data_IF_432695534592
#
_entry.id   IF_432695534592
#
_cell.length_a   1.000
_cell.length_b   1.000
_cell.length_c   1.000
_cell.angle_alpha   90.00
_cell.angle_beta   90.00
_cell.angle_gamma   90.00
#
_symmetry.space_group_name_H-M   'P 1'
#
loop_
_entity.id
_entity.type
_entity.pdbx_description
1 polymer ?
#
# COMPACT_ATOMS: atom_id res chain seq x y z
N UNK A 1 -35.05 0.56 72.25
CA UNK A 1 -34.89 0.67 71.24
C UNK A 1 -33.03 0.84 71.37
N UNK A 2 -32.72 -0.52 70.44
CA UNK A 2 -31.46 -0.67 70.61
C UNK A 2 -30.74 -0.73 69.07
N UNK A 3 -30.38 0.24 68.49
CA UNK A 3 -29.46 0.48 67.42
C UNK A 3 -28.31 -0.21 66.82
N UNK A 4 -28.16 -1.64 66.23
CA UNK A 4 -27.14 -2.14 66.07
C UNK A 4 -26.32 -1.41 64.70
N UNK A 5 -25.04 -0.88 64.82
CA UNK A 5 -24.69 -0.63 63.95
C UNK A 5 -23.41 -1.81 63.40
N UNK A 6 -23.43 -1.74 61.90
CA UNK A 6 -22.94 -3.11 61.33
C UNK A 6 -21.77 -2.15 60.95
N UNK A 7 -20.29 -3.10 60.82
CA UNK A 7 -18.75 -2.67 60.47
C UNK A 7 -18.76 -2.67 58.95
N UNK A 8 -18.49 -1.87 57.78
CA UNK A 8 -18.35 -1.53 56.96
C UNK A 8 -17.02 -2.13 56.72
N UNK A 9 -16.51 -3.43 56.11
CA UNK A 9 -15.67 -4.42 55.73
C UNK A 9 -15.25 -3.52 54.43
N UNK A 10 -13.86 -2.68 54.04
CA UNK A 10 -13.53 -1.76 52.96
C UNK A 10 -12.54 -3.01 52.36
N UNK A 11 -12.86 -3.67 51.40
CA UNK A 11 -12.43 -4.70 51.00
C UNK A 11 -11.23 -4.19 49.91
N UNK A 12 -9.92 -4.04 49.86
CA UNK A 12 -9.31 -3.32 48.83
C UNK A 12 -8.94 -4.87 48.29
N UNK A 13 -9.42 -4.61 46.98
CA UNK A 13 -8.80 -5.42 45.64
C UNK A 13 -7.60 -5.08 44.99
N UNK A 14 -7.07 -5.68 45.54
CA UNK A 14 -5.29 -5.59 45.44
C UNK A 14 -5.44 -6.19 43.91
N UNK A 15 -6.08 -5.21 42.66
CA UNK A 15 -5.69 -6.05 41.22
C UNK A 15 -4.11 -5.84 40.88
N UNK A 16 -3.51 -7.10 41.25
CA UNK A 16 -2.40 -7.40 40.59
C UNK A 16 -2.31 -7.67 39.17
N UNK A 17 -1.90 -5.96 38.35
CA UNK A 17 -1.71 -5.89 37.46
C UNK A 17 -0.58 -6.68 36.85
N UNK A 18 -0.82 -8.18 36.81
CA UNK A 18 0.15 -8.85 35.73
C UNK A 18 0.30 -8.31 34.33
N UNK A 19 1.44 -7.43 34.35
CA UNK A 19 2.27 -6.94 33.13
C UNK A 19 2.85 -7.90 32.53
N UNK A 20 2.59 -9.15 31.85
CA UNK A 20 2.88 -10.15 30.91
C UNK A 20 3.55 -9.63 30.25
N UNK A 21 5.19 -9.63 30.40
CA UNK A 21 5.93 -9.04 28.89
C UNK A 21 5.27 -9.88 27.49
N UNK A 22 4.34 -9.76 26.93
CA UNK A 22 3.90 -9.86 25.80
C UNK A 22 4.94 -10.11 24.75
N UNK A 23 5.69 -10.96 24.59
CA UNK A 23 6.72 -11.13 23.36
C UNK A 23 5.91 -11.01 21.98
N UNK A 24 6.80 -9.86 20.87
CA UNK A 24 6.12 -9.52 20.18
C UNK A 24 5.66 -10.40 19.33
N UNK A 25 4.35 -11.22 18.99
CA UNK A 25 3.77 -11.81 18.12
C UNK A 25 4.53 -11.29 16.66
N UNK A 26 4.85 -12.60 15.98
CA UNK A 26 4.86 -12.29 14.45
C UNK A 26 3.49 -11.85 13.90
N UNK A 27 3.63 -10.84 12.81
CA UNK A 27 2.71 -9.85 11.97
C UNK A 27 2.36 -10.84 11.39
N UNK A 28 1.20 -11.57 11.43
CA UNK A 28 0.52 -12.68 10.63
C UNK A 28 -0.72 -12.04 10.31
N UNK A 29 -0.82 -12.01 8.71
CA UNK A 29 -2.45 -12.12 8.30
C UNK A 29 -3.55 -12.53 8.85
N UNK A 30 -3.50 -13.45 9.31
CA UNK A 30 -5.01 -14.25 10.28
C UNK A 30 -5.15 -13.15 11.03
N UNK A 31 -4.45 -12.56 12.14
CA UNK A 31 -3.92 -11.76 13.23
C UNK A 31 -5.34 -10.29 13.13
N UNK A 32 -5.67 -10.19 11.86
CA UNK A 32 -6.32 -8.45 11.26
C UNK A 32 -7.66 -9.44 10.74
N UNK A 33 -8.82 -8.83 11.33
CA UNK A 33 -10.78 -9.26 11.06
C UNK A 33 -10.90 -7.48 10.63
N UNK A 34 -12.10 -8.10 9.55
CA UNK A 34 -12.92 -6.53 9.59
C UNK A 34 -12.44 -5.42 8.81
N UNK A 35 -12.68 -4.47 9.16
CA UNK A 35 -11.86 -3.04 9.20
C UNK A 35 -10.37 -3.14 9.60
N UNK A 36 -10.26 -3.58 10.68
CA UNK A 36 -8.66 -4.03 10.85
C UNK A 36 -7.48 -4.40 9.85
N UNK A 37 -8.25 -5.49 9.22
CA UNK A 37 -7.28 -6.43 8.33
C UNK A 37 -6.97 -5.03 6.79
N UNK A 38 -8.06 -4.43 6.63
CA UNK A 38 -8.18 -3.65 5.53
C UNK A 38 -7.56 -2.73 5.92
N UNK A 39 -7.45 -1.73 7.00
CA UNK A 39 -6.11 -0.28 7.69
C UNK A 39 -4.62 -1.17 7.47
N UNK A 40 -4.46 -2.64 7.85
CA UNK A 40 -3.17 -3.18 7.67
C UNK A 40 -3.11 -3.49 6.60
N UNK A 41 -3.70 -3.62 5.80
CA UNK A 41 -3.14 -4.30 4.12
C UNK A 41 -2.89 -2.62 3.63
N UNK A 42 -3.50 -1.53 3.88
CA UNK A 42 -3.58 0.41 3.46
C UNK A 42 -2.15 0.75 4.00
N UNK A 43 -1.85 0.74 5.13
CA UNK A 43 -0.90 0.43 6.23
C UNK A 43 0.68 0.17 5.71
N UNK A 44 0.56 -1.02 5.22
CA UNK A 44 1.54 -1.90 4.39
C UNK A 44 1.90 -1.36 3.46
N UNK A 45 0.92 -0.98 2.61
CA UNK A 45 1.10 -0.41 1.49
C UNK A 45 2.71 0.97 0.85
N UNK A 46 2.58 1.31 -0.45
CA UNK A 46 4.26 1.56 -0.40
C UNK A 46 3.24 3.56 -0.74
N UNK A 47 1.95 3.74 -0.71
CA UNK A 47 1.22 4.75 -1.33
C UNK A 47 0.67 5.51 -0.20
N UNK A 48 1.33 6.73 -0.16
CA UNK A 48 1.44 7.39 0.83
C UNK A 48 0.16 8.58 0.96
N UNK A 49 -0.52 8.97 0.02
CA UNK A 49 -1.96 9.15 0.17
C UNK A 49 -3.22 7.91 0.91
N UNK A 50 -2.46 6.57 0.79
CA UNK A 50 -3.16 5.60 1.29
C UNK A 50 -2.87 5.46 2.86
N UNK A 51 -1.95 5.38 2.87
CA UNK A 51 -1.54 5.62 4.33
C UNK A 51 -1.65 6.74 5.29
N UNK A 52 -1.63 7.97 4.42
CA UNK A 52 -2.44 8.89 4.95
C UNK A 52 -3.83 9.35 5.42
N UNK A 53 -4.88 8.45 5.13
CA UNK A 53 -5.58 8.09 5.07
C UNK A 53 -6.37 6.99 5.78
N UNK A 54 -5.52 6.16 6.19
CA UNK A 54 -5.58 5.31 7.73
C UNK A 54 -4.75 5.73 8.96
N UNK A 55 -4.34 6.38 8.68
CA UNK A 55 -3.34 7.63 9.70
C UNK A 55 -4.60 8.77 10.12
N UNK A 56 -5.38 9.24 9.37
CA UNK A 56 -6.56 9.62 9.43
C UNK A 56 -7.48 9.17 10.15
N UNK A 57 -7.76 7.92 9.78
CA UNK A 57 -8.94 7.03 9.78
C UNK A 57 -8.76 6.30 11.24
N UNK A 58 -7.52 5.86 11.56
CA UNK A 58 -7.10 5.54 13.26
C UNK A 58 -7.34 6.64 14.14
N UNK A 59 -7.23 7.65 13.58
CA UNK A 59 -7.57 8.82 14.38
C UNK A 59 -9.21 8.98 15.04
N UNK A 60 -9.86 8.99 13.95
CA UNK A 60 -11.22 9.26 13.64
C UNK A 60 -12.21 8.51 14.18
N UNK A 61 -12.00 7.40 13.65
CA UNK A 61 -12.97 6.20 13.99
C UNK A 61 -12.37 5.86 15.58
N UNK A 62 -11.20 6.55 16.24
CA UNK A 62 -11.21 5.80 17.78
C UNK A 62 -10.74 4.66 17.50
N UNK A 63 -10.03 4.19 16.73
CA UNK A 63 -9.16 2.61 16.87
C UNK A 63 -8.12 2.32 18.09
N UNK A 64 -8.46 1.41 18.80
CA UNK A 64 -7.89 1.11 19.89
C UNK A 64 -7.07 -0.12 20.00
N UNK A 65 -7.11 -0.88 18.56
CA UNK A 65 -6.50 -2.11 18.33
C UNK A 65 -5.14 -2.50 18.37
N UNK A 66 -4.32 -2.70 19.08
CA UNK A 66 -3.12 -2.83 19.80
C UNK A 66 -2.14 -3.27 18.33
N UNK A 67 -2.98 -4.41 17.71
CA UNK A 67 -1.90 -4.62 16.73
C UNK A 67 -1.63 -3.76 15.34
N UNK A 68 -2.93 -3.16 15.43
CA UNK A 68 -2.95 -1.97 14.17
C UNK A 68 -1.89 -0.73 14.89
N UNK A 69 -1.83 -0.42 15.62
CA UNK A 69 -1.03 0.87 17.08
C UNK A 69 0.42 0.31 16.24
N UNK A 70 0.59 -1.31 16.71
CA UNK A 70 2.02 -1.18 16.15
C UNK A 70 2.21 -1.55 14.70
N UNK A 71 1.67 -1.96 14.13
CA UNK A 71 1.54 -1.98 12.75
C UNK A 71 2.02 -0.51 12.28
N UNK A 72 1.45 0.53 12.67
CA UNK A 72 1.28 2.05 12.51
C UNK A 72 2.46 2.36 12.90
N UNK A 73 3.35 2.03 14.49
CA UNK A 73 4.57 2.30 14.65
C UNK A 73 5.58 2.06 14.30
N UNK A 74 5.18 0.37 13.39
CA UNK A 74 6.83 0.06 12.58
C UNK A 74 6.50 0.72 11.47
N UNK A 75 5.12 1.01 10.48
CA UNK A 75 5.33 2.44 9.48
C UNK A 75 5.95 3.34 9.68
N UNK A 76 5.38 4.08 10.52
CA UNK A 76 6.39 5.45 11.00
C UNK A 76 7.78 5.17 10.76
N UNK A 77 8.39 4.07 11.53
CA UNK A 77 10.05 4.15 11.51
C UNK A 77 10.42 3.66 10.26
N UNK A 78 9.71 2.76 9.06
CA UNK A 78 10.29 2.47 8.30
C UNK A 78 10.35 3.80 7.05
N UNK A 79 9.13 4.94 7.67
CA UNK A 79 9.11 6.17 6.67
C UNK A 79 10.00 7.18 7.52
N UNK A 80 11.20 6.81 8.34
CA UNK A 80 11.94 7.73 9.02
C UNK A 80 12.49 8.75 8.53
N UNK A 81 12.51 8.82 7.29
CA UNK A 81 13.75 9.63 6.37
C UNK A 81 13.43 10.40 4.95
N UNK A 82 11.95 10.71 5.07
CA UNK A 82 10.87 10.72 4.07
C UNK A 82 10.87 12.23 4.41
N UNK A 83 11.25 12.92 3.14
CA UNK A 83 11.52 14.24 2.59
C UNK A 83 10.43 15.01 1.71
N UNK A 84 9.63 14.31 1.22
CA UNK A 84 8.52 14.57 0.46
C UNK A 84 7.31 15.17 1.05
N UNK A 85 6.41 16.31 0.61
CA UNK A 85 5.67 16.73 2.17
C UNK A 85 4.61 15.77 1.79
N UNK A 86 4.12 14.72 1.29
CA UNK A 86 3.15 13.92 1.14
C UNK A 86 3.93 12.62 2.10
N UNK A 87 4.86 12.42 1.92
CA UNK A 87 5.07 11.43 3.27
C UNK A 87 5.38 11.67 4.46
N UNK A 88 5.69 13.13 4.43
CA UNK A 88 6.04 13.60 6.01
C UNK A 88 4.34 14.21 6.51
N UNK A 89 3.67 14.21 5.43
CA UNK A 89 1.82 14.24 5.98
C UNK A 89 1.27 12.82 6.61
N UNK A 90 1.68 12.00 6.10
CA UNK A 90 1.50 10.56 5.67
C UNK A 90 1.68 10.26 7.27
N UNK A 91 3.62 10.55 7.63
CA UNK A 91 3.79 9.69 8.70
C UNK A 91 3.42 10.77 9.97
N UNK A 92 3.35 12.23 9.41
CA UNK A 92 2.85 12.88 10.62
C UNK A 92 1.06 12.45 10.82
N UNK A 93 0.78 11.91 10.52
CA UNK A 93 -0.82 11.47 10.82
C UNK A 93 -0.72 9.90 11.38
N UNK A 94 -0.11 9.04 10.92
CA UNK A 94 0.30 7.85 12.03
C UNK A 94 0.71 8.41 13.22
N UNK A 95 2.20 8.98 13.41
CA UNK A 95 2.27 9.57 14.18
C UNK A 95 1.03 10.56 15.50
N UNK A 96 0.20 10.96 14.59
CA UNK A 96 -0.89 11.61 15.52
C UNK A 96 -1.73 10.24 16.03
N UNK A 97 -1.93 9.34 15.25
CA UNK A 97 -2.33 7.90 15.91
C UNK A 97 -2.09 7.87 16.94
N UNK A 98 -0.47 7.60 16.94
CA UNK A 98 -0.24 7.23 18.13
C UNK A 98 0.26 7.82 19.36
N UNK A 99 0.05 9.45 19.05
CA UNK A 99 -0.40 10.29 20.09
C UNK A 99 -1.72 9.84 20.85
N UNK A 100 -2.78 9.78 19.96
CA UNK A 100 -3.62 9.47 20.95
C UNK A 100 -4.31 8.11 21.20
N UNK A 101 -3.79 6.73 20.49
CA UNK A 101 -4.16 5.73 21.29
C UNK A 101 -2.67 4.65 21.58
N UNK A 102 -1.90 5.56 21.15
CA UNK A 102 -0.51 4.49 21.69
C UNK A 102 0.03 3.78 22.87
N UNK A 103 0.57 3.04 23.01
CA UNK A 103 1.00 2.27 24.36
C UNK A 103 2.31 2.46 24.38
N UNK A 104 2.47 2.70 25.75
CA UNK A 104 4.15 2.80 26.51
C UNK A 104 5.44 1.77 25.27
N UNK A 105 4.76 0.72 25.21
CA UNK A 105 6.20 0.23 24.00
C UNK A 105 6.39 0.63 22.72
N UNK A 106 5.67 1.77 22.10
CA UNK A 106 5.77 2.63 20.74
C UNK A 106 6.64 3.69 21.07
N UNK A 107 6.85 4.08 22.57
CA UNK A 107 8.01 4.98 22.96
C UNK A 107 8.86 4.64 22.37
N UNK A 108 9.84 3.71 23.04
CA UNK A 108 11.41 3.40 22.42
C UNK A 108 11.58 3.56 20.58
N UNK A 109 10.81 3.21 19.91
CA UNK A 109 10.21 3.04 18.37
C UNK A 109 10.40 4.53 17.93
N UNK A 110 9.44 5.44 18.45
CA UNK A 110 9.36 6.64 18.34
C UNK A 110 10.97 7.33 18.63
N UNK A 111 11.38 6.97 19.46
CA UNK A 111 13.23 7.55 20.03
C UNK A 111 13.92 7.46 18.88
N UNK A 112 14.00 6.36 18.11
CA UNK A 112 14.43 6.06 16.72
C UNK A 112 14.37 6.17 15.93
N UNK A 113 13.01 6.41 15.79
CA UNK A 113 12.09 7.40 14.25
C UNK A 113 12.24 9.19 14.57
N UNK A 114 12.85 9.37 15.45
CA UNK A 114 13.03 10.93 15.68
C UNK A 114 13.95 11.25 15.78
N UNK A 115 15.45 10.27 16.13
CA UNK A 115 16.46 10.69 15.97
C UNK A 115 17.40 10.71 13.99
N UNK A 116 16.60 9.60 13.59
CA UNK A 116 16.05 8.99 11.61
C UNK A 116 15.56 10.39 11.49
N UNK A 117 14.78 11.09 11.56
CA UNK A 117 13.81 11.99 10.63
C UNK A 117 14.50 13.25 10.10
N UNK A 118 14.46 12.95 9.19
CA UNK A 118 15.05 14.68 8.39
C UNK A 118 14.21 15.55 8.43
N UNK A 119 12.82 15.56 8.41
CA UNK A 119 11.94 16.74 8.19
C UNK A 119 11.31 17.25 10.09
N UNK A 120 11.64 18.73 9.65
CA UNK A 120 11.05 19.13 11.15
C UNK A 120 9.92 18.96 11.22
N UNK A 121 8.96 18.95 10.07
CA UNK A 121 7.18 19.11 10.47
C UNK A 121 6.94 17.48 11.51
N UNK A 122 7.57 16.37 10.77
CA UNK A 122 7.68 15.46 11.30
C UNK A 122 8.47 14.71 12.13
N UNK A 123 9.39 15.68 12.84
CA UNK A 123 10.07 15.39 14.25
C UNK A 123 9.19 16.25 15.35
N UNK A 124 8.51 17.04 14.56
CA UNK A 124 7.07 17.90 16.18
C UNK A 124 6.50 17.14 16.10
N UNK A 125 5.82 16.12 15.53
CA UNK A 125 4.65 14.83 15.56
C UNK A 125 5.16 14.30 16.21
N UNK A 126 6.32 13.03 16.03
CA UNK A 126 6.98 12.09 16.72
C UNK A 126 7.19 12.88 18.39
N UNK A 127 7.57 14.23 18.39
CA UNK A 127 7.50 14.80 19.61
C UNK A 127 6.41 15.06 20.56
N UNK A 128 5.58 15.36 19.98
CA UNK A 128 3.61 15.43 20.23
C UNK A 128 3.27 14.04 21.00
N UNK A 129 3.60 12.80 19.97
CA UNK A 129 3.31 11.48 20.14
C UNK A 129 3.93 11.15 21.48
N UNK A 130 5.35 11.09 21.54
CA UNK A 130 5.94 11.11 22.84
C UNK A 130 5.73 11.42 24.39
N UNK A 131 5.49 13.27 24.03
CA UNK A 131 5.10 13.77 25.30
C UNK A 131 3.68 13.17 25.88
N UNK A 132 2.80 12.18 25.17
CA UNK A 132 1.67 11.96 25.19
C UNK A 132 2.02 10.11 25.70
N UNK A 133 2.77 9.32 25.41
CA UNK A 133 3.11 7.91 25.74
C UNK A 133 3.30 8.17 27.30
N UNK A 134 2.64 6.94 27.91
CA UNK A 134 3.60 6.71 29.45
C UNK A 134 5.00 6.42 29.38
N UNK A 135 5.82 6.86 29.86
CA UNK A 135 7.41 7.12 30.03
C UNK A 135 7.70 5.95 30.74
N UNK A 136 7.47 4.88 30.01
CA UNK A 136 7.84 3.25 30.69
C UNK A 136 8.75 3.24 29.31
N UNK A 137 9.74 2.82 29.45
CA UNK A 137 10.75 2.26 28.56
C UNK A 137 11.04 0.66 28.47
N UNK A 138 9.69 0.63 27.43
CA UNK A 138 9.99 -0.99 27.51
C UNK A 138 11.01 -1.48 26.82
N UNK A 139 12.14 -2.17 26.27
CA UNK A 139 12.67 -2.66 25.30
C UNK A 139 11.88 -3.09 24.46
N UNK A 140 11.55 -2.50 23.14
CA UNK A 140 10.86 -3.32 22.00
C UNK A 140 11.65 -4.19 20.88
N UNK A 141 11.78 -5.20 20.70
CA UNK A 141 12.05 -5.79 19.55
C UNK A 141 11.03 -5.69 18.61
N UNK A 142 10.88 -4.07 18.43
CA UNK A 142 9.78 -3.79 17.41
C UNK A 142 10.97 -3.20 16.25
N UNK A 143 11.96 -3.02 16.18
CA UNK A 143 13.06 -2.95 14.63
C UNK A 143 12.17 -3.84 13.96
N UNK A 144 11.23 -4.23 13.37
CA UNK A 144 10.42 -4.77 12.20
C UNK A 144 11.89 -4.64 11.13
N UNK A 145 12.03 -5.46 10.11
CA UNK A 145 12.77 -5.56 9.03
C UNK A 145 11.59 -4.74 7.99
N UNK A 146 11.74 -4.06 7.03
CA UNK A 146 11.19 -3.50 5.87
C UNK A 146 10.47 -4.90 5.26
N UNK A 147 11.29 -6.09 5.41
CA UNK A 147 11.30 -7.44 4.58
C UNK A 147 9.34 -7.88 5.47
N UNK A 148 9.46 -7.91 6.86
CA UNK A 148 8.48 -7.77 7.94
C UNK A 148 6.82 -7.06 7.05
N UNK A 149 7.16 -6.10 6.67
CA UNK A 149 5.84 -5.29 6.32
C UNK A 149 5.36 -6.04 4.65
N UNK A 150 6.86 -6.28 3.87
CA UNK A 150 6.40 -6.17 2.77
C UNK A 150 5.34 -8.19 2.61
N UNK A 151 5.92 -8.97 3.19
CA UNK A 151 5.72 -9.85 3.61
C UNK A 151 4.38 -10.05 4.32
N UNK A 152 3.85 -8.86 5.29
CA UNK A 152 2.73 -8.95 6.01
C UNK A 152 1.51 -8.58 4.75
N UNK A 153 1.86 -7.70 3.69
CA UNK A 153 1.01 -7.07 2.75
C UNK A 153 0.86 -8.16 1.31
N UNK A 154 1.59 -8.75 1.15
CA UNK A 154 1.47 -10.51 0.58
C UNK A 154 0.88 -11.09 1.12
N UNK A 155 0.97 -11.58 2.37
CA UNK A 155 0.02 -12.53 2.89
C UNK A 155 -1.54 -11.83 3.31
N UNK A 156 -1.50 -11.09 3.59
CA UNK A 156 -3.09 -10.02 3.54
C UNK A 156 -3.47 -10.32 2.42
N UNK A 157 -2.54 -10.10 1.40
CA UNK A 157 -3.58 -9.98 -0.37
C UNK A 157 -3.49 -11.41 -0.66
N UNK A 158 -3.11 -12.50 -0.11
CA UNK A 158 -3.41 -13.53 -0.28
C UNK A 158 -4.45 -13.87 0.24
N UNK A 159 -4.74 -13.56 2.07
CA UNK A 159 -5.99 -13.82 2.50
C UNK A 159 -6.88 -13.05 1.76
N UNK A 160 -6.75 -11.98 1.28
CA UNK A 160 -7.82 -11.39 0.30
C UNK A 160 -8.71 -12.25 -0.64
N UNK A 161 -7.50 -12.55 -1.67
CA UNK A 161 -7.74 -13.15 -2.87
C UNK A 161 -8.08 -14.57 -2.52
N UNK A 162 -8.09 -15.42 -1.30
CA UNK A 162 -8.29 -16.53 -0.83
C UNK A 162 -9.51 -16.52 -0.05
N UNK A 163 -9.88 -15.15 0.32
CA UNK A 163 -11.57 -15.35 0.90
C UNK A 163 -12.73 -15.29 -0.80
N UNK A 164 -12.73 -16.34 -1.31
CA UNK A 164 -13.72 -16.67 -1.68
C UNK A 164 -14.89 -16.69 -1.49
N UNK A 165 -15.81 -16.49 -0.70
CA UNK A 165 -16.73 -16.50 0.17
C UNK A 165 -17.96 -14.96 -0.72
N UNK A 166 -18.75 -15.66 -1.77
CA UNK A 166 -19.53 -15.04 -2.20
C UNK A 166 -21.09 -15.07 -1.31
N UNK A 167 -20.60 -14.65 0.18
CA UNK A 167 -21.93 -14.63 0.66
C UNK A 167 -22.75 -13.80 -0.37
N UNK A 168 -23.81 -14.26 -0.75
CA UNK A 168 -25.39 -13.73 -1.12
C UNK A 168 -25.67 -12.30 -0.24
N UNK A 169 -25.31 -11.16 -1.02
CA UNK A 169 -25.84 -10.05 -0.42
C UNK A 169 -25.33 -9.01 -1.02
N UNK A 170 -26.25 -8.10 -1.61
CA UNK A 170 -26.01 -6.50 -2.05
C UNK A 170 -25.28 -5.82 -1.13
N UNK A 171 -24.31 -5.57 -1.68
CA UNK A 171 -23.51 -4.35 -1.24
C UNK A 171 -24.53 -2.93 -1.26
N UNK A 172 -25.13 -2.42 -0.28
CA UNK A 172 -26.22 -0.89 -0.40
C UNK A 172 -25.32 -0.09 0.30
N UNK A 173 -26.02 1.25 0.38
CA UNK A 173 -25.56 2.60 0.62
C UNK A 173 -25.60 2.76 2.13
N UNK A 174 -24.62 3.69 2.53
CA UNK A 174 -24.42 3.74 4.04
C UNK A 174 -23.79 2.51 4.80
N UNK A 175 -23.71 1.01 4.29
CA UNK A 175 -22.81 0.11 4.59
C UNK A 175 -21.65 0.57 5.38
N UNK A 176 -21.14 -0.07 6.98
CA UNK A 176 -19.92 -0.02 7.16
C UNK A 176 -18.85 -0.82 6.42
N UNK A 177 -17.42 -0.36 6.68
CA UNK A 177 -17.10 -1.45 6.15
C UNK A 177 -16.77 -2.84 6.92
N UNK A 178 -17.04 -2.98 7.90
CA UNK A 178 -17.25 -4.50 8.76
C UNK A 178 -18.77 -5.25 7.92
N UNK A 179 -19.75 -4.06 8.05
CA UNK A 179 -20.66 -5.08 7.15
C UNK A 179 -20.57 -5.19 5.57
N UNK A 180 -20.18 -4.15 5.09
CA UNK A 180 -19.30 -4.63 3.62
C UNK A 180 -18.25 -5.80 3.72
N UNK A 181 -17.20 -6.45 4.59
CA UNK A 181 -16.60 -7.52 4.48
C UNK A 181 -17.24 -8.62 5.21
N UNK A 182 -18.05 -8.40 5.59
CA UNK A 182 -18.99 -9.32 6.41
C UNK A 182 -20.06 -10.13 5.17
N UNK A 183 -20.48 -9.11 4.09
CA UNK A 183 -21.31 -9.65 3.74
C UNK A 183 -20.54 -10.09 1.89
N UNK A 184 -19.72 -9.68 1.57
CA UNK A 184 -18.69 -9.68 0.58
C UNK A 184 -17.29 -10.40 0.86
N UNK A 185 -17.00 -10.31 1.59
CA UNK A 185 -15.60 -10.90 1.52
C UNK A 185 -14.78 -9.29 1.55
N UNK A 186 -13.57 -9.78 1.22
CA UNK A 186 -12.57 -8.19 1.58
C UNK A 186 -12.14 -8.05 0.09
N UNK A 187 -11.36 -6.87 -0.08
CA UNK A 187 -11.34 -6.33 -1.73
C UNK A 187 -9.76 -6.62 -2.20
N UNK A 188 -10.15 -7.10 -3.43
CA UNK A 188 -8.47 -7.16 -3.81
C UNK A 188 -7.18 -6.25 -3.88
N UNK A 189 -7.72 -5.10 -3.49
CA UNK A 189 -7.20 -3.04 -3.66
C UNK A 189 -8.27 -2.75 -3.04
N UNK A 190 -7.69 -1.69 -2.40
CA UNK A 190 -7.73 -0.70 -1.71
C UNK A 190 -6.98 0.44 -1.84
N UNK A 191 -7.76 1.78 -2.09
CA UNK A 191 -6.47 2.74 -2.44
C UNK A 191 -7.28 3.89 -1.78
N UNK A 192 -6.51 4.96 -1.52
CA UNK A 192 -6.96 6.67 -1.52
C UNK A 192 -7.73 7.25 -2.73
N UNK A 193 -8.31 8.14 -2.78
CA UNK A 193 -8.73 8.51 -3.93
C UNK A 193 -8.99 10.25 -4.01
N UNK A 194 -8.10 11.23 -4.20
CA UNK A 194 -8.45 12.51 -3.65
C UNK A 194 -9.48 13.06 -5.32
N UNK A 195 -10.68 13.40 -4.84
CA UNK A 195 -11.31 14.41 -5.64
C UNK A 195 -11.56 15.90 -5.26
N UNK A 196 -11.74 16.07 -6.32
CA UNK A 196 -12.20 18.50 -5.76
C UNK A 196 -13.66 18.47 -6.98
N UNK A 197 -13.81 18.82 -5.56
CA UNK A 197 -15.96 19.51 -6.48
C UNK A 197 -15.75 20.58 -7.39
N UNK A 198 -16.50 20.42 -8.29
CA UNK A 198 -16.71 22.14 -9.23
C UNK A 198 -16.83 22.98 -8.09
N UNK A 199 -16.11 23.58 -8.97
CA UNK A 199 -16.35 24.87 -7.88
C UNK A 199 -17.22 25.88 -8.26
N UNK A 200 -17.71 25.68 -6.87
CA UNK A 200 -19.36 26.38 -6.25
C UNK A 200 -18.94 28.05 -6.10
N UNK A 201 -19.89 28.92 -6.49
CA UNK A 201 -19.77 30.25 -6.08
C UNK A 201 -19.15 30.43 -4.60
N UNK A 202 -18.47 31.64 -4.31
CA UNK A 202 -18.23 31.90 -2.74
C UNK A 202 -17.35 30.97 -2.39
N UNK A 203 -17.91 29.38 -2.25
CA UNK A 203 -17.23 28.40 -1.54
C UNK A 203 -15.73 27.92 -1.79
N UNK A 204 -15.46 28.12 -3.02
CA UNK A 204 -14.29 27.69 -4.29
C UNK A 204 -14.37 26.10 -4.52
N UNK A 205 -13.23 25.46 -4.27
CA UNK A 205 -13.39 23.83 -4.31
C UNK A 205 -13.02 23.48 -3.40
N UNK A 206 -13.94 22.43 -3.08
CA UNK A 206 -13.59 21.42 -1.66
C UNK A 206 -12.84 20.23 -2.36
N UNK A 207 -11.94 20.22 -1.45
CA UNK A 207 -11.26 18.86 -1.54
C UNK A 207 -11.36 17.53 -0.43
N UNK A 208 -11.42 16.62 -1.39
CA UNK A 208 -11.80 15.04 -0.21
C UNK A 208 -11.25 13.87 -0.42
N UNK A 209 -11.22 13.20 0.04
CA UNK A 209 -10.54 12.25 0.02
C UNK A 209 -11.71 10.93 0.32
N UNK A 210 -12.42 9.88 -0.56
CA UNK A 210 -12.61 8.61 -0.22
C UNK A 210 -11.59 7.31 -0.52
N UNK A 211 -12.27 6.16 -0.02
CA UNK A 211 -11.66 5.24 0.11
C UNK A 211 -12.30 4.20 -1.32
N UNK A 212 -11.72 3.65 -1.90
CA UNK A 212 -12.09 3.02 -3.10
C UNK A 212 -11.43 1.59 -3.10
N UNK A 213 -12.76 0.89 -3.17
CA UNK A 213 -12.24 -0.83 -2.65
C UNK A 213 -12.77 -1.78 -3.72
N UNK A 214 -12.13 -2.61 -4.41
CA UNK A 214 -12.15 -3.23 -5.65
C UNK A 214 -12.63 -4.85 -5.27
N UNK A 215 -13.76 -5.41 -5.28
CA UNK A 215 -13.89 -6.47 -5.26
C UNK A 215 -13.90 -7.54 -6.19
N UNK A 216 -13.88 -8.71 -6.59
CA UNK A 216 -14.14 -9.45 -7.82
C UNK A 216 -15.78 -9.92 -7.33
N UNK A 217 -15.92 -9.74 -8.79
CA UNK A 217 -17.91 -10.17 -8.77
C UNK A 217 -18.89 -8.84 -8.87
N UNK A 218 -18.30 -8.14 -7.91
CA UNK A 218 -19.07 -6.44 -7.65
C UNK A 218 -18.58 -5.50 -8.44
N UNK A 219 -17.54 -5.61 -8.44
CA UNK A 219 -17.02 -4.50 -8.85
C UNK A 219 -16.25 -3.30 -7.99
N UNK A 220 -16.83 -1.74 -8.10
CA UNK A 220 -15.78 -0.92 -6.82
C UNK A 220 -16.96 -0.18 -5.85
N UNK A 221 -16.47 -0.55 -5.21
CA UNK A 221 -17.27 0.22 -3.97
C UNK A 221 -16.83 1.10 -3.12
N UNK A 222 -17.20 2.46 -2.87
CA UNK A 222 -16.77 3.76 -3.03
C UNK A 222 -17.01 4.36 -1.31
N UNK A 223 -16.60 4.52 -0.47
CA UNK A 223 -16.69 4.92 1.28
C UNK A 223 -16.16 6.47 1.12
N UNK A 224 -17.10 6.70 2.22
CA UNK A 224 -16.81 8.81 2.15
C UNK A 224 -16.89 8.28 3.73
N UNK A 225 -16.70 9.18 4.31
CA UNK A 225 -16.75 9.74 6.28
C UNK A 225 -17.30 11.62 6.02
N UNK A 226 -17.39 12.13 4.86
CA UNK A 226 -17.67 13.60 4.92
C UNK A 226 -18.18 13.79 6.43
N UNK A 227 -19.55 13.43 6.99
CA UNK A 227 -20.48 13.74 7.62
C UNK A 227 -20.62 12.61 8.92
N UNK A 228 -19.62 11.61 9.00
CA UNK A 228 -19.82 10.60 10.14
C UNK A 228 -18.24 9.98 10.85
N UNK A 229 -18.42 9.81 12.14
CA UNK A 229 -17.51 9.38 12.28
C UNK A 229 -16.49 7.86 11.67
N UNK A 230 -17.45 7.13 10.81
CA UNK A 230 -16.54 6.11 10.53
C UNK A 230 -17.04 6.22 8.89
N UNK A 231 -16.40 5.22 8.17
CA UNK A 231 -16.41 5.32 6.89
C UNK A 231 -17.71 4.05 6.56
N UNK A 232 -18.90 4.51 5.52
CA UNK A 232 -19.55 4.19 4.56
C UNK A 232 -19.55 4.32 3.26
N UNK A 233 -20.50 3.32 2.75
CA UNK A 233 -20.63 2.86 1.47
C UNK A 233 -21.80 3.95 0.84
N UNK A 234 -20.63 4.54 -0.40
CA UNK A 234 -21.46 6.28 -1.05
C UNK A 234 -21.97 5.66 -2.07
N UNK A 235 -21.18 4.84 -2.74
CA UNK A 235 -21.50 4.62 -4.12
C UNK A 235 -21.02 2.61 -4.34
N UNK A 236 -21.71 1.88 -5.23
CA UNK A 236 -21.34 0.85 -5.88
C UNK A 236 -21.99 0.74 -7.18
N UNK A 237 -20.33 0.94 -7.65
CA UNK A 237 -19.90 0.86 -9.51
C UNK A 237 -20.08 -0.36 -9.26
N UNK A 238 -21.74 -1.06 -9.55
CA UNK A 238 -21.54 -2.55 -10.33
C UNK A 238 -20.88 -3.01 -11.76
N UNK A 239 -20.24 -3.13 -11.90
CA UNK A 239 -19.39 -3.75 -13.20
C UNK A 239 -20.10 -5.12 -13.75
N UNK A 240 -21.08 -4.88 -14.78
CA UNK A 240 -21.35 -6.08 -15.35
C UNK A 240 -20.46 -6.60 -16.31
N UNK A 241 -19.26 -6.40 -15.84
CA UNK A 241 -18.18 -7.06 -17.06
C UNK A 241 -16.97 -7.47 -15.80
N UNK A 242 -16.95 -6.97 -14.30
CA UNK A 242 -15.92 -7.59 -13.54
C UNK A 242 -16.33 -9.09 -13.16
N UNK A 243 -15.62 -9.75 -13.88
CA UNK A 243 -15.51 -11.18 -12.90
C UNK A 243 -14.10 -11.64 -14.09
N UNK A 244 -13.50 -12.14 -12.95
CA UNK A 244 -12.14 -12.30 -13.54
C UNK A 244 -11.22 -11.01 -13.97
N UNK A 245 -11.57 -10.15 -14.59
CA UNK A 245 -10.52 -9.83 -16.01
C UNK A 245 -10.05 -8.09 -15.57
N UNK A 246 -10.23 -6.94 -14.09
CA UNK A 246 -10.20 -5.82 -14.12
C UNK A 246 -8.18 -6.00 -13.93
N UNK A 247 -7.87 -6.96 -13.41
CA UNK A 247 -6.33 -6.91 -13.13
C UNK A 247 -5.58 -6.55 -14.83
N UNK A 248 -6.07 -8.10 -15.59
CA UNK A 248 -6.21 -8.42 -16.85
C UNK A 248 -7.00 -6.98 -17.79
N UNK A 249 -7.46 -6.63 -17.34
CA UNK A 249 -7.91 -5.08 -18.05
C UNK A 249 -7.05 -4.28 -18.19
N UNK A 250 -6.51 -3.88 -16.54
CA UNK A 250 -5.79 -2.85 -16.01
C UNK A 250 -4.69 -3.38 -16.81
N UNK A 251 -3.90 -4.74 -16.85
CA UNK A 251 -2.90 -5.05 -16.92
C UNK A 251 -2.87 -4.94 -18.61
N UNK A 252 -3.82 -5.33 -19.59
CA UNK A 252 -4.28 -5.46 -20.66
C UNK A 252 -4.23 -3.59 -21.08
N UNK A 253 -4.41 -2.70 -20.64
CA UNK A 253 -4.79 -1.58 -21.03
C UNK A 253 -2.62 -1.22 -20.52
N UNK A 254 -2.03 -1.36 -19.73
CA UNK A 254 -1.07 -1.39 -20.10
C UNK A 254 -0.11 -1.52 -20.58
N UNK A 255 0.03 -2.59 -21.38
CA UNK A 255 0.17 -3.64 -22.16
C UNK A 255 0.23 -2.94 -23.52
N UNK A 256 -0.94 -2.67 -24.05
CA UNK A 256 -1.55 -2.26 -24.68
C UNK A 256 -1.07 -0.36 -25.15
N UNK A 257 -0.62 0.34 -24.09
CA UNK A 257 -0.05 1.35 -23.64
C UNK A 257 1.27 1.45 -24.02
N UNK A 258 1.74 0.22 -23.28
CA UNK A 258 3.48 0.13 -24.05
C UNK A 258 4.03 -0.10 -25.05
N UNK A 259 2.57 -0.34 -25.98
CA UNK A 259 3.09 -0.91 -27.22
C UNK A 259 2.13 0.31 -28.35
N UNK A 260 2.10 1.80 -27.81
CA UNK A 260 1.31 2.75 -28.60
C UNK A 260 2.43 3.66 -28.51
N UNK A 261 2.15 4.29 -30.14
CA UNK A 261 2.89 5.14 -30.96
C UNK A 261 2.36 6.54 -29.76
N UNK A 262 1.49 6.81 -29.10
CA UNK A 262 1.15 7.83 -28.01
C UNK A 262 2.46 7.77 -27.36
N UNK A 263 3.56 8.58 -27.80
CA UNK A 263 4.72 8.97 -26.68
C UNK A 263 4.34 9.71 -25.03
N UNK A 264 3.37 10.18 -25.26
CA UNK A 264 2.52 10.27 -24.04
C UNK A 264 2.18 10.01 -23.40
N UNK A 265 0.97 8.81 -24.19
CA UNK A 265 0.68 7.53 -23.17
C UNK A 265 1.43 6.73 -22.62
N UNK A 266 2.31 6.00 -23.50
CA UNK A 266 3.66 5.31 -23.14
C UNK A 266 4.49 6.17 -21.63
N UNK A 267 4.97 6.71 -22.15
CA UNK A 267 5.41 7.56 -20.67
C UNK A 267 4.51 8.08 -19.83
N UNK A 268 3.22 8.36 -19.75
CA UNK A 268 2.18 8.29 -18.84
C UNK A 268 2.15 6.78 -17.78
N UNK A 269 2.67 5.66 -18.54
CA UNK A 269 2.40 4.24 -18.39
C UNK A 269 3.24 4.06 -17.55
N UNK A 270 4.21 4.33 -18.24
CA UNK A 270 5.84 4.25 -17.27
C UNK A 270 5.82 4.59 -15.93
N UNK A 271 5.30 5.75 -15.78
CA UNK A 271 5.39 6.40 -14.60
C UNK A 271 4.67 5.84 -13.76
N UNK A 272 3.14 5.71 -13.95
CA UNK A 272 2.80 4.85 -13.74
C UNK A 272 2.78 3.47 -13.09
N UNK A 273 3.53 2.89 -14.15
CA UNK A 273 4.24 1.46 -13.27
C UNK A 273 5.17 1.64 -12.06
N UNK A 274 6.36 2.91 -12.06
CA UNK A 274 6.68 3.16 -11.05
C UNK A 274 6.16 3.85 -9.45
N UNK A 275 5.06 4.39 -10.62
CA UNK A 275 4.52 5.14 -9.02
C UNK A 275 3.67 3.85 -7.92
N UNK A 276 3.40 2.99 -8.68
CA UNK A 276 1.95 2.60 -8.37
C UNK A 276 2.67 0.82 -7.65
N UNK A 277 4.28 0.82 -7.98
CA UNK A 277 4.98 -0.29 -8.00
C UNK A 277 4.27 -1.89 -8.82
N UNK A 278 3.79 -1.60 -10.27
CA UNK A 278 3.39 -2.60 -10.93
C UNK A 278 4.27 -3.28 -11.69
N UNK A 279 5.09 -4.38 -10.72
CA UNK A 279 6.36 -4.63 -11.22
C UNK A 279 5.94 -6.81 -11.48
N UNK A 280 4.71 -6.87 -11.67
CA UNK A 280 4.66 -8.64 -12.33
C UNK A 280 5.29 -8.55 -13.38
N UNK A 281 6.34 -9.86 -13.31
CA UNK A 281 6.82 -10.16 -14.29
C UNK A 281 5.94 -10.09 -16.21
N UNK A 282 5.51 -10.29 -15.97
CA UNK A 282 4.48 -10.21 -17.47
C UNK A 282 4.19 -8.84 -17.52
N UNK A 283 3.94 -7.60 -16.95
CA UNK A 283 4.11 -6.26 -17.21
C UNK A 283 5.16 -5.96 -17.60
N UNK A 284 6.66 -6.08 -16.81
CA UNK A 284 7.53 -5.63 -17.09
C UNK A 284 8.67 -6.27 -18.41
N UNK A 285 8.34 -7.77 -18.56
CA UNK A 285 8.28 -8.35 -20.05
C UNK A 285 7.60 -7.80 -21.39
N UNK A 286 6.43 -6.81 -21.39
CA UNK A 286 5.92 -5.76 -22.51
C UNK A 286 7.20 -5.03 -22.41
N UNK A 287 7.04 -4.31 -21.08
CA UNK A 287 7.92 -3.02 -21.22
C UNK A 287 9.99 -3.79 -21.72
N UNK A 288 10.25 -4.47 -20.85
CA UNK A 288 11.35 -5.13 -21.77
C UNK A 288 11.55 -5.18 -23.51
N UNK A 289 10.30 -6.19 -23.71
CA UNK A 289 9.81 -5.82 -25.29
C UNK A 289 10.14 -4.70 -26.25
N UNK A 290 9.46 -3.89 -25.20
CA UNK A 290 9.46 -3.08 -25.86
C UNK A 290 10.51 -1.95 -26.39
N UNK A 291 11.37 -1.75 -25.17
CA UNK A 291 12.55 -1.56 -25.49
C UNK A 291 13.62 -1.68 -26.69
N UNK A 292 13.44 -3.60 -26.97
CA UNK A 292 14.27 -4.23 -26.94
C UNK A 292 13.37 -4.34 -29.05
N UNK A 293 12.37 -3.96 -28.97
CA UNK A 293 11.45 -3.88 -30.58
C UNK A 293 11.78 -2.19 -30.90
N UNK A 294 12.50 -1.03 -30.18
CA UNK A 294 12.78 0.14 -30.44
C UNK A 294 13.12 0.38 -31.75
N UNK A 295 13.69 0.41 -32.46
CA UNK A 295 14.84 0.89 -33.58
C UNK A 295 15.13 2.17 -33.70
N UNK A 296 14.06 2.80 -34.46
CA UNK A 296 13.77 4.32 -34.34
C UNK A 296 12.99 4.83 -33.81
N UNK A 297 12.89 5.86 -33.75
CA UNK A 297 12.23 6.83 -32.62
C UNK A 297 11.39 8.25 -33.06
N UNK A 298 10.29 8.34 -33.38
CA UNK A 298 9.65 9.07 -33.90
C UNK A 298 9.63 10.81 -33.82
N UNK A 299 10.03 10.91 -32.38
CA UNK A 299 9.99 11.81 -31.73
C UNK A 299 11.22 12.18 -30.35
N UNK A 300 11.90 13.30 -30.12
CA UNK A 300 11.98 13.67 -28.74
C UNK A 300 11.66 13.55 -27.56
N UNK A 301 9.85 13.02 -27.69
CA UNK A 301 8.96 12.67 -26.59
C UNK A 301 8.98 11.39 -27.07
N UNK A 302 9.52 10.49 -27.45
CA UNK A 302 9.21 8.91 -27.72
C UNK A 302 10.29 8.54 -27.18
N UNK A 303 11.58 9.45 -27.20
CA UNK A 303 12.79 9.17 -26.85
C UNK A 303 12.30 9.18 -25.47
N UNK A 304 12.12 10.66 -24.33
CA UNK A 304 11.25 10.58 -23.15
C UNK A 304 10.95 9.36 -22.86
N UNK A 305 9.72 9.03 -23.82
CA UNK A 305 9.15 7.86 -23.31
C UNK A 305 9.97 6.56 -22.98
N UNK A 306 10.44 5.85 -23.85
CA UNK A 306 11.57 4.88 -23.67
C UNK A 306 12.41 4.80 -22.53
N UNK A 307 12.87 6.35 -22.67
CA UNK A 307 13.77 6.10 -21.03
C UNK A 307 13.10 6.20 -19.92
N UNK A 308 11.76 6.16 -19.82
CA UNK A 308 11.03 5.96 -18.65
C UNK A 308 10.73 4.46 -18.29
N UNK A 309 10.58 3.81 -19.56
CA UNK A 309 10.45 2.54 -19.25
C UNK A 309 11.44 2.10 -19.08
N UNK A 310 12.69 2.35 -19.49
CA UNK A 310 14.34 1.63 -18.90
C UNK A 310 13.89 1.92 -17.32
N UNK A 311 13.59 3.40 -17.03
CA UNK A 311 13.70 3.21 -15.21
C UNK A 311 12.49 2.41 -15.21
N UNK A 312 11.62 1.75 -15.62
CA UNK A 312 10.56 1.27 -14.79
C UNK A 312 11.00 -0.04 -14.49
N UNK A 313 12.15 -0.79 -15.77
CA UNK A 313 12.55 -2.24 -15.79
C UNK A 313 13.68 -2.24 -14.36
N UNK A 314 14.49 -0.85 -14.12
CA UNK A 314 15.46 -0.44 -13.46
C UNK A 314 14.55 -0.29 -11.72
N UNK A 315 13.47 0.20 -11.38
CA UNK A 315 12.86 0.99 -9.99
C UNK A 315 11.81 -0.89 -9.93
N UNK A 316 12.22 -1.61 -10.70
CA UNK A 316 11.55 -3.59 -10.30
C UNK A 316 12.59 -4.03 -9.75
N UNK A 317 13.58 -3.60 -9.74
CA UNK A 317 15.04 -4.50 -9.11
C UNK A 317 15.32 -5.92 -9.29
N UNK A 318 14.73 -6.18 -10.76
CA UNK A 318 14.40 -7.61 -10.73
C UNK A 318 15.86 -8.00 -12.25
N UNK A 319 16.40 -8.58 -11.87
CA UNK A 319 17.90 -8.69 -12.55
C UNK A 319 17.59 -9.18 -13.49
N UNK A 320 16.47 -10.12 -14.26
CA UNK A 320 15.87 -10.50 -15.35
C UNK A 320 16.37 -9.67 -15.89
N UNK A 321 15.66 -8.30 -16.07
CA UNK A 321 16.11 -7.14 -17.60
C UNK A 321 17.51 -6.77 -17.46
N UNK A 322 18.00 -6.94 -16.82
CA UNK A 322 19.81 -6.46 -17.13
C UNK A 322 20.59 -6.98 -18.79
N UNK A 323 20.11 -8.09 -19.10
CA UNK A 323 20.74 -8.13 -20.56
C UNK A 323 19.73 -7.29 -21.40
N UNK A 324 18.56 -7.10 -21.38
CA UNK A 324 17.33 -6.30 -22.21
C UNK A 324 18.14 -4.75 -21.99
N UNK A 325 18.56 -4.50 -21.00
CA UNK A 325 18.96 -2.69 -20.91
C UNK A 325 20.15 -2.72 -21.17
N UNK A 326 21.27 -3.43 -21.38
CA UNK A 326 22.08 -3.94 -21.47
C UNK A 326 22.35 -3.67 -23.32
N UNK A 327 21.36 -4.59 -24.15
CA UNK A 327 21.12 -4.36 -25.70
C UNK A 327 21.06 -3.21 -26.14
N UNK A 328 20.05 -2.74 -25.30
CA UNK A 328 19.75 -1.03 -25.48
C UNK A 328 20.40 -0.37 -25.32
N UNK A 329 21.57 -0.17 -24.53
CA UNK A 329 22.42 0.84 -24.40
C UNK A 329 23.36 0.72 -25.30
N UNK A 330 23.67 -0.58 -25.71
CA UNK A 330 24.61 -0.85 -26.19
C UNK A 330 23.99 -0.57 -28.16
N UNK A 331 23.12 -0.90 -28.69
CA UNK A 331 22.47 -0.59 -29.86
C UNK A 331 21.79 0.31 -29.95
N UNK A 332 20.60 1.19 -29.34
CA UNK A 332 20.02 1.80 -29.39
C UNK A 332 20.63 3.35 -30.55
N UNK A 333 20.11 3.94 -31.15
CA UNK A 333 20.18 4.85 -32.34
C UNK A 333 20.13 6.83 -31.17
N UNK A 334 19.76 6.45 -30.20
CA UNK A 334 19.48 7.59 -29.87
C UNK A 334 20.57 7.65 -28.73
N UNK A 335 21.53 8.60 -28.49
CA UNK A 335 22.12 8.58 -27.45
C UNK A 335 21.58 8.67 -26.04
N UNK A 336 20.40 9.87 -25.56
CA UNK A 336 19.85 9.85 -24.75
C UNK A 336 19.25 8.59 -24.44
N UNK A 337 18.50 7.53 -25.04
CA UNK A 337 18.03 6.23 -24.29
C UNK A 337 19.31 5.52 -24.10
N UNK A 338 20.58 5.44 -24.97
CA UNK A 338 22.06 4.34 -24.48
C UNK A 338 21.45 5.34 -23.01
N UNK A 339 22.08 6.34 -22.74
CA UNK A 339 22.47 6.90 -21.23
C UNK A 339 21.66 6.17 -20.20
N UNK A 340 20.39 6.05 -20.28
CA UNK A 340 19.28 5.86 -19.20
C UNK A 340 19.27 4.48 -19.22
N UNK A 341 19.46 3.92 -20.30
CA UNK A 341 19.27 1.97 -20.49
C UNK A 341 20.70 1.73 -19.74
N UNK A 342 22.06 2.39 -19.86
CA UNK A 342 23.10 2.07 -19.40
C UNK A 342 23.05 2.28 -17.81
N UNK A 343 22.28 3.64 -16.85
CA UNK A 343 22.53 3.67 -15.88
C UNK A 343 21.05 2.58 -14.97
N UNK A 344 20.32 2.68 -16.39
CA UNK A 344 19.24 1.36 -15.55
C UNK A 344 19.65 0.00 -15.27
N UNK A 345 20.79 -0.65 -16.23
CA UNK A 345 20.77 -1.80 -15.67
C UNK A 345 22.22 -1.57 -15.22
N UNK A 346 22.99 -0.26 -14.49
CA UNK A 346 24.02 -0.61 -13.55
C UNK A 346 22.98 -0.59 -11.99
N UNK A 347 22.39 -0.22 -11.87
CA UNK A 347 21.36 -0.47 -10.66
C UNK A 347 20.72 -1.78 -10.61
N UNK A 348 20.79 -2.91 -11.57
CA UNK A 348 20.75 -4.16 -11.44
C UNK A 348 22.02 -5.31 -11.21
N UNK A 349 21.79 -6.34 -10.47
CA UNK A 349 23.07 -7.91 -10.48
C UNK A 349 22.53 -8.18 -12.03
N UNK A 350 23.60 -8.74 -12.57
CA UNK A 350 23.91 -9.46 -13.94
C UNK A 350 23.60 -11.10 -13.86
N UNK A 351 23.42 -11.58 -11.73
CA UNK A 351 23.82 -12.98 -11.78
C UNK A 351 22.44 -13.54 -11.97
N UNK A 352 20.94 -13.05 -12.58
CA UNK A 352 20.12 -14.12 -12.83
C UNK A 352 20.39 -14.59 -13.92
N UNK A 353 20.15 -15.97 -14.00
CA UNK A 353 20.27 -17.09 -14.88
C UNK A 353 19.01 -17.58 -15.58
N UNK A 354 18.16 -16.29 -15.78
CA UNK A 354 16.81 -16.89 -16.54
C UNK A 354 16.73 -14.97 -16.97
N UNK A 355 17.82 -14.75 -17.28
CA UNK A 355 18.19 -13.35 -18.44
C UNK A 355 16.76 -13.02 -19.68
N UNK A 356 15.93 -11.41 -19.64
CA UNK A 356 15.09 -11.51 -20.44
C UNK A 356 15.95 -11.51 -22.23
N UNK A 357 15.44 -12.16 -22.87
CA UNK A 357 15.63 -11.76 -24.41
C UNK A 357 14.50 -12.05 -25.41
N UNK A 358 14.86 -10.56 -26.09
CA UNK A 358 13.43 -10.47 -26.85
C UNK A 358 12.83 -11.56 -27.59
N UNK A 359 11.12 -11.60 -27.35
CA UNK A 359 10.35 -12.42 -27.87
C UNK A 359 9.90 -13.44 -26.39
N UNK A 360 11.01 -13.34 -25.36
CA UNK A 360 10.62 -13.67 -23.96
C UNK A 360 8.89 -13.47 -23.26
N UNK A 361 8.31 -12.51 -23.92
CA UNK A 361 7.00 -12.29 -23.75
C UNK A 361 6.31 -13.65 -22.58
N UNK A 362 5.87 -13.44 -21.52
CA UNK A 362 4.88 -14.32 -20.50
C UNK A 362 4.13 -14.63 -21.75
N UNK A 363 3.57 -16.08 -21.98
CA UNK A 363 2.51 -16.28 -22.40
C UNK A 363 1.57 -17.56 -21.53
N UNK A 364 0.26 -16.70 -21.03
CA UNK A 364 -0.89 -17.40 -20.34
C UNK A 364 -1.04 -19.24 -20.64
N UNK A 365 -0.94 -18.90 -22.05
CA UNK A 365 -1.30 -20.91 -22.60
C UNK A 365 0.07 -21.82 -22.32
N UNK A 366 0.98 -21.93 -21.84
CA UNK A 366 1.88 -22.99 -21.76
C UNK A 366 2.40 -23.20 -20.10
N UNK A 367 1.57 -23.04 -19.07
CA UNK A 367 1.24 -23.75 -17.42
C UNK A 367 0.10 -24.55 -17.63
N UNK A 368 -1.03 -24.71 -18.46
CA UNK A 368 -2.16 -25.86 -18.71
C UNK A 368 -1.86 -27.13 -19.00
N UNK A 369 -0.55 -27.40 -19.54
CA UNK A 369 -0.81 -28.95 -19.42
C UNK A 369 0.59 -29.67 -19.44
N UNK A 370 1.25 -29.75 -18.44
CA UNK A 370 2.00 -30.64 -17.86
C UNK A 370 2.11 -30.75 -16.09
N UNK A 371 1.04 -31.49 -16.29
CA UNK A 371 0.56 -33.17 -15.67
C UNK A 371 -1.07 -33.80 -16.04
N UNK A 372 -0.36 -34.61 -16.61
CA UNK A 372 -0.83 -36.18 -16.37
C UNK A 372 -0.32 -37.24 -17.10
N UNK A 373 0.63 -37.75 -16.39
CA UNK A 373 1.67 -39.12 -16.60
C UNK A 373 0.52 -40.25 -16.94
N UNK A 374 0.33 -41.18 -18.40
CA UNK A 374 -0.35 -42.27 -17.96
C UNK A 374 0.90 -43.28 -17.31
#
# INVERSE_FOLDING_TARGET
>A
MSVSYLPFIFLIFICTLSTSAQANEPLKAESYSGKSALYAYMLTSNNSETIRLVGKSIVKDNVIDPKLLDLAALKIFTMSEVTSDLDVDAASWLANALKAKGQAKHASLLDLTYDKAKSRKFKSYIRKAQNKLPKLKVKTNLEGDKSSLKNLHEDLLKKFKNDKTPKKGDVELNMSIDEVVSTIGYPFDVKAVNKTTKSMPFIGRIKYTHMEAYFDQIGQVVFDREDKEHWYVIDVIKNSNISDNMLDDQLGKFKQALFSEDALLLRKTAKSIIKQNLFSPELLDYAAERILTTKTYSSDYMVDAISWVCKALAASDNSRYYSALKTVAESSTSSKVRGYAESSYEQLNASDKNQYSQGMIYNEKSDSTADSPN
#
